data_IF_087075185992
#
_entry.id   IF_087075185992
#
_cell.length_a   1.000
_cell.length_b   1.000
_cell.length_c   1.000
_cell.angle_alpha   90.00
_cell.angle_beta   90.00
_cell.angle_gamma   90.00
#
_symmetry.space_group_name_H-M   'P 1'
#
loop_
_entity.id
_entity.type
_entity.pdbx_description
1 polymer ?
#
# COMPACT_ATOMS: atom_id res chain seq x y z
N UNK A 1 -3.65 -9.53 -15.15
CA UNK A 1 -4.20 -9.72 -13.92
C UNK A 1 -3.25 -10.02 -12.52
N UNK A 2 -3.23 -9.82 -11.66
CA UNK A 2 -2.36 -9.59 -10.15
C UNK A 2 -3.12 -9.94 -9.03
N UNK A 3 -3.89 -11.27 -9.38
CA UNK A 3 -4.66 -12.15 -8.23
C UNK A 3 -3.83 -12.28 -6.89
N UNK A 4 -3.19 -13.47 -7.34
CA UNK A 4 -2.15 -13.93 -5.78
C UNK A 4 -1.40 -13.19 -5.06
N UNK A 5 -0.72 -11.80 -5.82
CA UNK A 5 -0.12 -10.40 -5.15
C UNK A 5 -1.13 -9.80 -4.40
N UNK A 6 -2.17 -9.83 -5.32
CA UNK A 6 -3.44 -8.50 -3.85
C UNK A 6 -3.91 -9.89 -2.75
N UNK A 7 -3.96 -10.62 -3.33
CA UNK A 7 -4.71 -11.31 -2.05
C UNK A 7 -3.50 -11.69 -0.65
N UNK A 8 -2.69 -12.06 -1.72
CA UNK A 8 -1.15 -12.06 -0.46
C UNK A 8 -1.11 -10.66 0.60
N UNK A 9 -1.44 -9.31 -0.13
CA UNK A 9 -0.86 -8.58 0.58
C UNK A 9 -2.59 -8.35 1.05
N UNK A 10 -3.40 -7.78 1.10
CA UNK A 10 -4.63 -8.13 1.45
C UNK A 10 -4.75 -8.85 2.81
N UNK A 11 -4.64 -10.32 2.73
CA UNK A 11 -4.30 -10.77 4.01
C UNK A 11 -3.65 -10.35 5.34
N UNK A 12 -2.72 -10.07 4.94
CA UNK A 12 -1.31 -9.70 5.89
C UNK A 12 -2.05 -7.97 6.17
N UNK A 13 -2.55 -6.90 5.41
CA UNK A 13 -3.35 -5.86 5.51
C UNK A 13 -4.63 -6.13 6.31
N UNK A 14 -5.40 -6.62 6.55
CA UNK A 14 -6.58 -7.51 7.22
C UNK A 14 -6.25 -7.68 8.96
N UNK A 15 -5.11 -8.76 8.71
CA UNK A 15 -4.65 -8.93 9.98
C UNK A 15 -3.70 -8.02 11.16
N UNK A 16 -3.41 -7.17 10.04
CA UNK A 16 -2.98 -5.80 10.83
C UNK A 16 -3.74 -5.06 11.74
N UNK A 17 -5.16 -4.22 10.37
CA UNK A 17 -5.97 -3.48 10.51
C UNK A 17 -6.70 -4.35 12.19
N UNK A 18 -7.07 -5.80 12.10
CA UNK A 18 -8.29 -6.24 12.93
C UNK A 18 -6.96 -6.01 13.89
N UNK A 19 -6.05 -6.33 14.61
CA UNK A 19 -5.31 -5.94 15.29
C UNK A 19 -5.01 -4.97 15.78
N UNK A 20 -5.33 -4.07 15.43
CA UNK A 20 -5.23 -2.70 15.98
C UNK A 20 -6.15 -2.25 15.71
N UNK A 21 -7.84 -2.47 15.55
CA UNK A 21 -9.18 -2.31 15.26
C UNK A 21 -9.31 -1.11 14.88
N UNK A 22 -8.54 -0.80 13.75
CA UNK A 22 -8.49 0.35 12.96
C UNK A 22 -9.25 0.41 11.23
N UNK A 23 -9.70 0.69 10.94
CA UNK A 23 -10.40 0.34 9.53
C UNK A 23 -9.50 1.39 8.36
N UNK A 24 -8.78 0.69 6.87
CA UNK A 24 -8.14 2.11 6.51
C UNK A 24 -8.04 1.22 4.99
N UNK A 25 -7.94 2.85 4.20
CA UNK A 25 -7.52 1.94 2.89
C UNK A 25 -5.85 2.25 2.56
N UNK A 26 -5.49 0.58 2.07
CA UNK A 26 -3.85 0.75 1.88
C UNK A 26 -3.53 0.59 0.25
N UNK A 27 -2.28 1.43 0.09
CA UNK A 27 -2.13 1.17 -1.81
C UNK A 27 -0.51 0.43 -1.10
N UNK A 28 -0.68 -0.39 -1.73
CA UNK A 28 0.85 -1.16 -2.08
C UNK A 28 1.73 -0.85 -3.26
N UNK A 29 2.82 -0.71 -3.17
CA UNK A 29 3.82 -0.06 -3.83
C UNK A 29 4.95 -0.83 -4.43
N UNK A 30 4.80 -1.64 -5.33
CA UNK A 30 5.74 -2.54 -6.12
C UNK A 30 6.75 -2.53 -7.20
N UNK A 31 7.61 -2.26 -6.84
CA UNK A 31 8.89 -2.34 -8.42
C UNK A 31 9.56 -3.32 -8.45
N UNK A 32 9.22 -4.28 -9.57
CA UNK A 32 9.77 -5.12 -9.66
C UNK A 32 11.66 -4.95 -11.18
N UNK A 33 12.88 -4.82 -10.09
CA UNK A 33 13.86 -4.26 -10.98
C UNK A 33 14.96 -5.52 -11.40
N UNK A 34 15.44 -5.46 -11.96
CA UNK A 34 16.51 -6.44 -12.52
C UNK A 34 17.26 -7.23 -12.17
N UNK A 35 17.36 -6.43 -10.57
CA UNK A 35 18.80 -7.25 -9.45
C UNK A 35 17.50 -8.39 -8.99
N UNK A 36 16.47 -8.44 -9.19
CA UNK A 36 15.37 -9.33 -8.83
C UNK A 36 15.18 -10.74 -9.70
N UNK A 37 16.63 -11.51 -9.59
CA UNK A 37 16.73 -12.58 -10.24
C UNK A 37 15.77 -14.12 -9.98
N UNK A 38 15.68 -14.20 -9.02
CA UNK A 38 14.50 -15.39 -8.26
C UNK A 38 12.81 -15.14 -8.28
N UNK A 39 11.94 -15.62 -9.36
CA UNK A 39 10.49 -15.55 -9.07
C UNK A 39 10.31 -16.86 -7.78
N UNK A 40 10.27 -15.99 -6.74
CA UNK A 40 9.53 -16.64 -5.16
C UNK A 40 8.30 -17.04 -5.03
N UNK A 41 7.58 -16.41 -5.91
CA UNK A 41 5.91 -16.39 -5.94
C UNK A 41 5.80 -15.44 -5.50
N UNK A 42 4.04 -15.44 -4.94
CA UNK A 42 3.31 -14.77 -3.76
C UNK A 42 3.47 -15.09 -2.37
N UNK A 43 4.49 -16.23 -1.71
CA UNK A 43 4.26 -16.32 -0.35
C UNK A 43 5.18 -15.46 -0.46
N UNK A 44 6.17 -14.84 -0.47
CA UNK A 44 7.35 -13.63 -0.02
C UNK A 44 6.25 -12.63 -0.20
N UNK A 45 5.34 -11.87 -0.91
CA UNK A 45 4.73 -10.72 -0.47
C UNK A 45 4.12 -11.15 0.69
N UNK A 46 3.44 -11.87 1.22
CA UNK A 46 2.86 -12.21 2.89
C UNK A 46 3.59 -11.47 3.81
N UNK A 47 4.65 -12.73 3.53
CA UNK A 47 5.54 -12.03 4.55
C UNK A 47 6.28 -10.80 4.46
N UNK A 48 7.11 -10.38 3.20
CA UNK A 48 7.10 -9.02 3.81
C UNK A 48 5.95 -7.68 3.46
N UNK A 49 4.87 -7.88 3.96
CA UNK A 49 3.85 -6.92 3.95
C UNK A 49 3.84 -6.92 5.95
N UNK A 50 3.74 -8.34 6.40
CA UNK A 50 3.87 -8.09 7.42
C UNK A 50 5.07 -8.16 8.10
N UNK A 51 5.90 -8.38 7.92
CA UNK A 51 7.31 -7.55 8.50
C UNK A 51 7.18 -6.02 8.14
N UNK A 52 6.72 -5.29 7.13
CA UNK A 52 6.30 -3.90 7.13
C UNK A 52 5.53 -3.06 8.69
N UNK A 53 4.42 -4.12 8.53
CA UNK A 53 3.45 -4.02 9.59
C UNK A 53 3.80 -3.69 11.37
N UNK A 54 5.10 -4.60 11.18
CA UNK A 54 5.88 -4.63 12.65
C UNK A 54 6.85 -4.07 12.96
N UNK A 55 7.02 -2.82 11.79
CA UNK A 55 8.06 -1.75 11.96
C UNK A 55 7.64 -0.37 12.53
N UNK A 56 7.90 0.72 12.81
CA UNK A 56 7.58 1.86 13.07
C UNK A 56 7.42 2.30 11.81
N UNK A 57 6.00 2.61 11.27
CA UNK A 57 5.83 3.62 10.49
C UNK A 57 6.03 5.03 10.48
N UNK A 58 6.36 5.52 9.16
CA UNK A 58 6.57 7.25 9.00
C UNK A 58 5.23 7.75 8.84
N UNK A 59 5.18 8.80 9.84
CA UNK A 59 3.63 9.54 9.92
C UNK A 59 3.94 10.70 8.84
N UNK A 60 2.44 10.78 8.30
CA UNK A 60 3.08 12.16 7.18
C UNK A 60 1.66 13.12 7.27
N UNK A 61 1.41 14.22 7.33
CA UNK A 61 0.29 15.45 7.54
C UNK A 61 -0.80 15.48 6.12
N UNK A 62 0.42 14.73 5.33
CA UNK A 62 -0.34 15.20 3.80
C UNK A 62 -0.32 14.02 2.82
N UNK A 63 -0.96 13.49 1.67
CA UNK A 63 -0.93 12.78 0.90
C UNK A 63 0.71 12.58 0.21
N UNK A 64 0.71 14.09 -0.36
CA UNK A 64 1.56 14.71 -1.31
C UNK A 64 3.26 14.53 -0.40
N UNK A 65 3.34 14.84 1.01
CA UNK A 65 4.25 14.15 1.69
C UNK A 65 4.93 12.70 1.86
N UNK A 66 3.47 12.13 1.91
CA UNK A 66 3.86 10.30 1.80
C UNK A 66 4.40 9.75 0.19
N UNK A 67 3.51 10.51 -0.54
CA UNK A 67 4.26 10.40 -1.78
C UNK A 67 5.51 10.80 -2.24
N UNK A 68 5.85 11.65 -1.69
CA UNK A 68 7.13 12.18 -2.02
C UNK A 68 8.32 11.24 -1.31
N UNK A 69 7.87 11.00 0.02
CA UNK A 69 8.65 10.23 0.43
C UNK A 69 8.67 8.69 -0.28
N UNK A 70 7.80 8.16 -0.63
CA UNK A 70 7.60 7.08 -1.03
C UNK A 70 8.60 7.19 -2.59
N UNK A 71 8.48 8.09 -3.59
CA UNK A 71 9.26 8.19 -4.78
C UNK A 71 11.07 8.53 -4.38
N UNK A 72 10.99 8.66 -3.00
CA UNK A 72 12.92 8.20 -3.05
C UNK A 72 13.60 7.09 -3.03
N UNK A 73 12.20 5.71 -2.69
CA UNK A 73 12.55 4.52 -2.72
C UNK A 73 12.34 3.64 -4.13
N UNK A 74 11.86 4.60 -4.73
CA UNK A 74 11.33 3.94 -6.69
C UNK A 74 11.91 4.61 -7.64
N UNK A 75 12.64 3.85 -8.16
CA UNK A 75 13.32 4.02 -9.33
C UNK A 75 12.55 4.53 -10.71
N UNK A 76 11.63 4.27 -10.55
CA UNK A 76 10.14 4.45 -11.40
C UNK A 76 9.23 5.74 -10.94
N UNK A 77 8.83 6.81 -11.80
CA UNK A 77 8.08 8.45 -11.20
C UNK A 77 6.91 7.42 -10.69
N UNK A 78 6.70 8.35 -9.70
CA UNK A 78 5.30 8.04 -8.72
C UNK A 78 4.58 8.16 -9.84
N UNK A 79 4.03 8.97 -10.41
CA UNK A 79 2.91 9.29 -11.17
C UNK A 79 2.33 8.52 -12.17
N UNK A 80 3.37 7.30 -12.15
CA UNK A 80 2.96 5.73 -12.94
C UNK A 80 2.08 4.83 -12.23
N UNK A 81 2.09 5.31 -10.67
CA UNK A 81 1.35 4.27 -9.81
C UNK A 81 0.39 5.02 -9.36
N UNK A 82 0.07 6.50 -9.47
CA UNK A 82 -0.88 7.82 -8.91
C UNK A 82 -1.91 7.68 -10.51
N UNK A 83 -1.48 7.58 -11.21
CA UNK A 83 -2.23 8.13 -12.55
C UNK A 83 -3.32 6.98 -13.01
N UNK A 84 -2.42 5.61 -12.10
CA UNK A 84 -3.79 4.61 -12.63
C UNK A 84 -4.55 4.16 -11.36
N UNK A 85 -3.75 4.58 -10.10
CA UNK A 85 -4.79 4.21 -8.71
C UNK A 85 -6.10 4.22 -8.05
N UNK A 86 -6.99 3.82 -8.63
CA UNK A 86 -8.45 4.05 -8.04
C UNK A 86 -8.52 4.47 -6.73
N UNK A 87 -7.94 3.88 -5.63
CA UNK A 87 -7.61 3.87 -3.99
C UNK A 87 -7.04 5.73 -4.07
N UNK A 88 -6.09 6.28 -5.06
CA UNK A 88 -5.97 7.57 -4.61
C UNK A 88 -7.03 8.48 -5.61
N UNK A 89 -7.56 8.07 -6.57
CA UNK A 89 -8.47 9.04 -7.94
C UNK A 89 -9.88 9.11 -6.84
N UNK A 90 -9.74 8.39 -5.43
CA UNK A 90 -10.98 8.49 -4.89
C UNK A 90 -10.66 8.65 -3.14
N UNK A 91 -9.38 9.19 -3.15
CA UNK A 91 -9.06 10.00 -1.98
C UNK A 91 -9.53 10.86 -1.81
N UNK A 92 -10.53 11.30 -0.25
CA UNK A 92 -11.16 12.28 0.27
C UNK A 92 -12.23 12.31 -0.43
N UNK A 93 -12.90 11.34 -1.59
CA UNK A 93 -14.26 11.71 -2.13
C UNK A 93 -15.25 11.28 -0.98
N UNK A 94 -14.87 10.22 -0.46
CA UNK A 94 -16.08 9.56 0.61
C UNK A 94 -16.05 10.39 1.37
N UNK A 95 -17.32 10.75 2.30
CA UNK A 95 -17.77 11.54 3.17
C UNK A 95 -17.86 10.53 4.61
N UNK A 96 -17.40 11.39 5.27
CA UNK A 96 -17.85 10.58 6.78
C UNK A 96 -19.02 9.96 7.27
N UNK A 97 -19.35 9.02 7.73
CA UNK A 97 -21.44 9.34 7.95
C UNK A 97 -21.54 10.35 8.93
N UNK A 98 -20.79 10.63 9.87
CA UNK A 98 -20.88 12.02 10.60
C UNK A 98 -21.35 12.99 9.89
N UNK A 99 -21.48 13.29 8.67
CA UNK A 99 -21.39 14.39 7.82
C UNK A 99 -23.01 14.36 7.19
N UNK A 100 -23.72 13.10 7.35
CA UNK A 100 -25.03 12.77 6.91
C UNK A 100 -26.42 13.07 8.54
N UNK A 101 -25.25 12.99 9.51
CA UNK A 101 -26.53 13.43 10.84
C UNK A 101 -25.91 14.62 11.50
#
# INVERSE_FOLDING_TARGET
DVTGAYYANRLALCEYLDKIKKQAQCIVMREIRPEYYSPLGVGILRQISRAAFEKQPEKFSSINEALAQAQTRLKQPISNYTSISFILKNYNKQRKLTSFF
#
